data_IF_971068447692
#
_entry.id   IF_971068447692
#
_cell.length_a   1.000
_cell.length_b   1.000
_cell.length_c   1.000
_cell.angle_alpha   90.00
_cell.angle_beta   90.00
_cell.angle_gamma   90.00
#
_symmetry.space_group_name_H-M   'P 1'
#
loop_
_entity.id
_entity.type
_entity.pdbx_description
1 polymer ?
#
# COMPACT_ATOMS: atom_id res chain seq x y z
N UNK A 1 7.29 -10.70 12.94
CA UNK A 1 8.71 -10.68 11.64
C UNK A 1 9.82 -9.93 11.57
N UNK A 2 10.73 -10.07 12.43
CA UNK A 2 12.02 -9.19 12.05
C UNK A 2 12.28 -9.28 10.95
N UNK A 3 13.19 -7.61 10.76
CA UNK A 3 13.65 -7.28 9.77
C UNK A 3 15.10 -8.62 8.98
N UNK A 4 15.56 -9.19 9.69
CA UNK A 4 16.24 -10.24 9.25
C UNK A 4 15.64 -11.23 8.20
N UNK A 5 14.43 -11.98 9.22
CA UNK A 5 13.66 -12.94 8.60
C UNK A 5 12.84 -12.68 7.55
N UNK A 6 12.72 -11.19 7.14
CA UNK A 6 12.33 -11.12 5.86
C UNK A 6 12.99 -11.19 4.77
N UNK A 7 14.21 -10.52 5.11
CA UNK A 7 15.14 -10.73 3.91
C UNK A 7 15.89 -11.84 3.55
N UNK A 8 15.61 -12.62 4.39
CA UNK A 8 16.08 -14.04 4.28
C UNK A 8 14.81 -14.73 3.12
N UNK A 9 13.65 -14.49 3.13
CA UNK A 9 12.33 -14.46 2.43
C UNK A 9 12.80 -14.13 1.12
N UNK A 10 13.06 -13.11 0.96
CA UNK A 10 12.80 -12.04 -0.06
C UNK A 10 13.95 -12.68 -1.11
N UNK A 11 15.25 -12.82 -0.15
CA UNK A 11 16.42 -13.46 -1.53
C UNK A 11 16.42 -14.84 -1.26
N UNK A 12 15.47 -15.87 -1.07
CA UNK A 12 15.49 -17.28 -1.12
C UNK A 12 15.17 -17.70 -2.40
N UNK A 13 16.07 -18.40 -2.65
CA UNK A 13 15.86 -18.74 -4.43
C UNK A 13 14.72 -19.98 -4.74
N UNK A 14 14.04 -20.46 -3.69
CA UNK A 14 12.72 -20.74 -3.90
C UNK A 14 11.86 -19.48 -4.27
N UNK A 15 10.92 -19.76 -5.40
CA UNK A 15 9.79 -19.04 -5.83
C UNK A 15 8.33 -18.61 -4.92
N UNK A 16 8.30 -19.92 -4.67
CA UNK A 16 7.26 -20.05 -4.22
C UNK A 16 7.32 -18.80 -2.38
N UNK A 17 8.64 -19.19 -2.07
CA UNK A 17 8.87 -18.17 -0.88
C UNK A 17 9.14 -16.72 -1.12
N UNK A 18 9.59 -16.22 -2.34
CA UNK A 18 9.86 -15.03 -2.74
C UNK A 18 8.29 -14.41 -2.89
N UNK A 19 7.46 -15.05 -3.61
CA UNK A 19 6.16 -14.86 -4.01
C UNK A 19 5.44 -14.37 -3.17
N UNK A 20 5.46 -15.30 -1.96
CA UNK A 20 4.30 -14.99 -0.43
C UNK A 20 4.85 -13.66 0.05
N UNK A 21 6.10 -13.79 -0.01
CA UNK A 21 6.78 -12.51 0.54
C UNK A 21 6.01 -11.32 0.05
N UNK A 22 6.63 -11.23 -1.74
CA UNK A 22 5.72 -10.47 -2.15
C UNK A 22 4.34 -10.20 -1.79
N UNK A 23 3.64 -11.10 -1.27
CA UNK A 23 2.06 -10.78 -1.46
C UNK A 23 1.47 -10.48 0.32
N UNK A 24 2.41 -10.75 0.41
CA UNK A 24 2.25 -10.49 2.79
C UNK A 24 2.79 -8.66 2.84
N UNK A 25 3.92 -8.39 1.75
CA UNK A 25 3.98 -7.12 1.97
C UNK A 25 2.88 -5.76 1.41
N UNK A 26 2.36 -6.51 -0.14
CA UNK A 26 1.15 -5.98 -0.15
C UNK A 26 -0.02 -5.88 0.03
N UNK A 27 0.01 -6.83 0.93
CA UNK A 27 -1.25 -6.28 2.16
C UNK A 27 -1.15 -5.91 3.06
N UNK A 28 0.09 -5.79 3.14
CA UNK A 28 0.35 -4.45 4.33
C UNK A 28 0.68 -3.36 3.96
N UNK A 29 1.04 -3.33 2.75
CA UNK A 29 1.10 -1.94 2.26
C UNK A 29 -0.58 -1.39 1.68
N UNK A 30 -1.18 -1.96 1.77
CA UNK A 30 -2.99 -1.57 0.97
C UNK A 30 -3.25 -1.65 2.43
N UNK A 31 -3.22 -1.92 3.62
CA UNK A 31 -3.75 -1.71 4.98
C UNK A 31 -3.31 -0.32 5.26
N UNK A 32 -1.80 -0.04 5.32
CA UNK A 32 -1.52 1.47 5.62
C UNK A 32 -1.42 2.27 4.97
N UNK A 33 -2.09 2.05 3.35
CA UNK A 33 -2.12 3.10 2.59
C UNK A 33 -4.24 3.20 2.24
N UNK A 34 -4.90 2.63 2.92
CA UNK A 34 -5.96 3.12 3.40
C UNK A 34 -6.44 3.55 4.56
N UNK A 35 -5.72 3.09 5.44
CA UNK A 35 -5.50 4.27 7.03
C UNK A 35 -4.85 5.54 6.40
N UNK A 36 -3.53 5.85 5.39
CA UNK A 36 -3.21 7.08 5.12
C UNK A 36 -4.05 7.87 4.55
N UNK A 37 -4.73 6.94 3.53
CA UNK A 37 -6.25 7.92 2.35
C UNK A 37 -7.02 8.18 3.63
N UNK A 38 -7.41 7.66 4.57
CA UNK A 38 -8.23 8.27 5.33
C UNK A 38 -7.41 9.60 6.27
N UNK A 39 -6.72 9.45 6.99
CA UNK A 39 -6.48 10.61 7.41
C UNK A 39 -6.08 11.74 6.78
N UNK A 40 -5.76 11.69 5.28
CA UNK A 40 -5.38 12.68 4.54
C UNK A 40 -6.96 13.46 4.46
N UNK A 41 -8.10 12.67 4.20
CA UNK A 41 -9.64 12.88 3.83
C UNK A 41 -9.97 14.03 4.96
N UNK A 42 -9.51 13.27 6.28
CA UNK A 42 -9.76 13.68 7.41
C UNK A 42 -8.93 15.23 7.70
N UNK A 43 -8.21 15.39 7.29
CA UNK A 43 -7.22 16.50 7.10
C UNK A 43 -7.52 17.53 6.07
N UNK A 44 -8.68 17.39 5.33
CA UNK A 44 -8.84 18.18 4.25
C UNK A 44 -8.39 18.14 2.74
N UNK A 45 -7.40 16.76 2.70
CA UNK A 45 -6.57 16.64 1.63
C UNK A 45 -7.77 16.36 -0.25
N UNK A 46 -7.39 16.87 -0.77
CA UNK A 46 -7.92 16.48 -2.26
C UNK A 46 -7.16 15.48 -2.49
N UNK A 47 -8.46 14.61 -3.75
CA UNK A 47 -8.04 13.60 -4.37
C UNK A 47 -6.18 13.61 -4.76
N UNK A 48 -6.62 15.15 -5.37
CA UNK A 48 -5.06 15.08 -6.79
C UNK A 48 -3.68 14.91 -5.60
N UNK A 49 -3.94 15.28 -4.67
CA UNK A 49 -2.87 15.87 -3.28
C UNK A 49 -2.47 14.63 -3.03
N UNK A 50 -3.46 13.70 -2.48
CA UNK A 50 -3.50 12.05 -2.15
C UNK A 50 -2.47 11.82 -3.24
N UNK A 51 -3.44 11.70 -4.14
CA UNK A 51 -2.95 10.36 -6.12
C UNK A 51 -1.12 11.17 -5.84
N UNK A 52 -0.75 12.60 -5.88
CA UNK A 52 0.25 13.06 -6.23
C UNK A 52 1.19 11.94 -5.08
N UNK A 53 1.04 12.13 -4.00
CA UNK A 53 2.00 11.14 -2.97
C UNK A 53 1.79 10.15 -2.97
N UNK A 54 0.68 9.53 -3.44
CA UNK A 54 0.90 7.78 -3.71
C UNK A 54 1.60 7.59 -4.67
N UNK A 55 1.56 8.21 -6.13
CA UNK A 55 2.08 8.21 -7.33
C UNK A 55 0.89 7.32 -7.94
N UNK A 56 -0.19 7.80 -8.01
CA UNK A 56 -1.56 7.17 -8.73
C UNK A 56 -2.07 8.71 -9.04
N UNK A 57 -2.68 8.26 -10.20
CA UNK A 57 -3.84 9.57 -10.38
C UNK A 57 -4.74 9.68 -9.71
N UNK A 58 -5.14 10.96 -10.14
CA UNK A 58 -6.74 11.68 -9.36
C UNK A 58 -7.43 10.59 -9.36
N UNK A 59 -8.13 9.75 -10.41
CA UNK A 59 -8.99 9.13 -10.23
C UNK A 59 -8.72 7.88 -10.24
N UNK A 60 -7.81 7.27 -9.88
CA UNK A 60 -7.37 5.91 -9.64
C UNK A 60 -7.55 5.59 -7.92
N UNK A 61 -7.36 6.84 -7.76
CA UNK A 61 -7.32 7.00 -6.08
C UNK A 61 -8.80 7.23 -5.59
N UNK A 62 -9.38 8.11 -6.42
CA UNK A 62 -11.21 8.32 -6.35
C UNK A 62 -11.77 6.83 -6.51
N UNK A 63 -11.16 5.96 -7.43
CA UNK A 63 -12.09 4.95 -8.05
C UNK A 63 -12.30 4.01 -6.81
N UNK A 64 -10.91 4.05 -5.81
CA UNK A 64 -10.38 3.20 -5.33
C UNK A 64 -11.20 3.27 -3.87
N UNK A 65 -11.08 4.91 -3.68
CA UNK A 65 -11.39 4.97 -1.50
C UNK A 65 -12.34 5.86 -1.77
N UNK A 66 -13.15 6.96 -3.24
CA UNK A 66 -14.04 7.45 -3.29
C UNK A 66 -15.65 6.97 -2.63
N UNK A 67 -15.89 5.89 -2.62
CA UNK A 67 -17.08 5.40 -2.61
C UNK A 67 -17.25 4.67 -0.84
N UNK A 68 -16.35 5.56 -0.12
CA UNK A 68 -16.67 5.26 1.22
C UNK A 68 -16.82 6.50 2.03
N UNK A 69 -16.76 7.52 1.30
CA UNK A 69 -17.18 8.87 1.47
C UNK A 69 -19.11 8.80 2.02
#
# INVERSE_FOLDING_TARGET
MDEDDLTRRINSTDPAVGLRAVGALRRLAEQVEATAVARARQQGWSWEQIGDALGMSRQSVHAKYGKRE
#
